data_IF_933032835743
#
_entry.id   IF_933032835743
#
_cell.length_a   1.000
_cell.length_b   1.000
_cell.length_c   1.000
_cell.angle_alpha   90.00
_cell.angle_beta   90.00
_cell.angle_gamma   90.00
#
_symmetry.space_group_name_H-M   'P 1'
#
loop_
_entity.id
_entity.type
_entity.pdbx_description
1 polymer ?
#
# COMPACT_ATOMS: atom_id res chain seq x y z
N UNK A 1 9.81 15.10 2.20
CA UNK A 1 9.11 15.15 3.19
C UNK A 1 8.67 13.58 3.21
N UNK A 2 8.12 12.74 4.45
CA UNK A 2 6.72 11.70 3.84
C UNK A 2 5.63 11.67 3.33
N UNK A 3 5.59 10.97 2.30
CA UNK A 3 4.12 10.84 1.69
C UNK A 3 3.31 10.40 2.69
N UNK A 4 2.00 11.23 2.22
CA UNK A 4 1.10 11.03 3.15
C UNK A 4 0.31 10.10 2.45
N UNK A 5 -0.57 9.04 3.56
CA UNK A 5 -1.39 7.45 4.07
C UNK A 5 -2.13 7.88 2.54
N UNK A 6 -2.80 9.12 1.99
CA UNK A 6 -3.97 8.77 0.97
C UNK A 6 -2.62 8.75 -0.26
N UNK A 7 -1.92 8.94 0.06
CA UNK A 7 -0.85 9.07 -1.70
C UNK A 7 -0.27 7.57 -1.79
N UNK A 8 0.40 6.74 -0.28
CA UNK A 8 0.01 5.59 -0.88
C UNK A 8 -1.04 4.30 -1.05
N UNK A 9 -1.88 5.07 -0.66
CA UNK A 9 -3.22 4.18 -1.19
C UNK A 9 -3.56 4.53 -2.88
N UNK A 10 -3.49 5.88 -2.83
CA UNK A 10 -3.79 6.13 -4.67
C UNK A 10 -2.75 5.45 -5.37
N UNK A 11 -1.31 5.27 -5.34
CA UNK A 11 -0.56 4.46 -5.63
C UNK A 11 -0.74 2.91 -6.19
N UNK A 12 -1.15 2.06 -5.17
CA UNK A 12 -1.79 0.83 -4.73
C UNK A 12 -3.23 0.52 -5.51
N UNK A 13 -4.09 1.57 -5.45
CA UNK A 13 -5.13 1.57 -6.14
C UNK A 13 -5.14 1.68 -7.97
N UNK A 14 -4.13 2.52 -8.16
CA UNK A 14 -3.24 2.87 -9.69
C UNK A 14 -2.81 1.41 -10.34
N UNK A 15 -2.13 0.28 -9.25
CA UNK A 15 -1.64 -0.48 -9.78
C UNK A 15 -2.58 -1.68 -9.63
N UNK A 16 -3.62 -1.62 -9.62
CA UNK A 16 -4.71 -2.49 -9.62
C UNK A 16 -4.88 -3.27 -8.23
N UNK A 17 -4.11 -3.00 -6.71
CA UNK A 17 -4.43 -3.44 -5.55
C UNK A 17 -5.84 -3.32 -4.86
N UNK A 18 -6.07 -4.32 -4.53
CA UNK A 18 -7.54 -4.05 -3.71
C UNK A 18 -7.36 -4.33 -2.35
N UNK A 19 -8.40 -3.56 -1.39
CA UNK A 19 -8.14 -3.34 -0.07
C UNK A 19 -9.64 -4.16 0.67
N UNK A 20 -9.27 -4.08 1.81
CA UNK A 20 -10.16 -4.16 2.91
C UNK A 20 -10.16 -3.35 4.23
N UNK A 21 -11.61 -3.09 4.94
CA UNK A 21 -10.68 -2.09 5.80
C UNK A 21 -10.55 -2.90 7.51
N UNK A 22 -9.65 -2.75 8.04
CA UNK A 22 -9.04 -3.47 9.15
C UNK A 22 -10.05 -2.66 10.62
N UNK A 23 -9.49 -3.08 11.80
CA UNK A 23 -9.86 -2.53 12.65
C UNK A 23 -9.47 -0.59 12.72
N UNK A 24 -10.39 0.30 13.32
CA UNK A 24 -10.12 1.51 13.51
C UNK A 24 -9.67 2.32 11.95
N UNK A 25 -8.40 3.05 11.50
CA UNK A 25 -7.71 3.26 10.27
C UNK A 25 -7.21 2.00 9.71
N UNK A 26 -6.67 1.54 10.18
CA UNK A 26 -5.63 0.10 9.39
C UNK A 26 -6.78 -0.19 7.91
N UNK A 27 -6.21 -0.25 7.14
CA UNK A 27 -6.53 -1.00 5.36
C UNK A 27 -5.54 -2.20 5.49
N UNK A 28 -5.51 -3.42 4.50
CA UNK A 28 -5.35 -4.34 4.79
C UNK A 28 -5.26 -4.29 3.11
N UNK A 29 -4.07 -4.49 2.17
CA UNK A 29 -4.11 -4.19 0.63
C UNK A 29 -3.36 -5.66 0.17
N UNK A 30 -4.34 -5.99 -0.84
CA UNK A 30 -3.46 -7.25 -1.57
C UNK A 30 -3.62 -7.24 -3.20
N UNK A 31 -2.66 -7.64 -4.24
CA UNK A 31 -3.19 -7.86 -5.73
C UNK A 31 -2.62 -9.52 -5.46
N UNK A 32 -4.08 -9.46 -6.95
CA UNK A 32 -4.10 -11.40 -6.99
C UNK A 32 -2.47 -11.65 -7.54
N UNK A 33 -1.97 -11.69 -8.01
CA UNK A 33 -0.13 -11.68 -8.75
C UNK A 33 0.48 -12.09 -7.42
N UNK A 34 0.51 -11.23 -6.11
CA UNK A 34 1.36 -11.05 -4.92
C UNK A 34 0.79 -11.80 -3.87
N UNK A 35 2.01 -13.01 -3.46
CA UNK A 35 1.69 -13.93 -2.60
C UNK A 35 1.21 -13.55 -1.32
N UNK A 36 1.35 -12.07 -1.10
CA UNK A 36 1.17 -11.33 0.50
C UNK A 36 0.59 -10.35 0.38
N UNK A 37 -0.05 -9.84 1.38
CA UNK A 37 -0.52 -8.62 1.84
C UNK A 37 0.00 -7.34 2.66
N UNK A 38 -0.12 -6.16 2.39
CA UNK A 38 0.40 -5.04 3.05
C UNK A 38 -0.93 -4.64 3.86
N UNK A 39 -0.15 -3.95 5.47
CA UNK A 39 -1.16 -2.98 6.06
C UNK A 39 -0.80 -1.65 6.41
N UNK A 40 -1.29 -0.76 5.62
CA UNK A 40 -1.52 0.59 5.67
C UNK A 40 -2.11 1.02 7.13
N UNK A 41 -1.66 1.56 8.16
CA UNK A 41 -2.18 2.25 9.38
C UNK A 41 -2.32 3.88 9.28
N UNK A 42 -3.35 4.42 9.64
CA UNK A 42 -3.40 5.71 9.62
C UNK A 42 -4.75 6.77 9.14
N UNK A 43 -4.68 7.58 9.15
CA UNK A 43 -6.12 8.38 8.42
C UNK A 43 -5.54 9.17 7.12
N UNK A 44 -5.99 9.42 5.93
CA UNK A 44 -5.76 9.99 4.94
C UNK A 44 -4.54 10.90 4.72
N UNK A 45 -5.29 12.07 5.75
CA UNK A 45 -4.21 13.23 5.90
C UNK A 45 -2.87 13.20 6.33
N UNK A 46 -2.85 11.71 7.48
CA UNK A 46 -1.07 11.81 8.45
C UNK A 46 -0.37 11.41 7.11
N UNK A 47 0.74 11.65 8.15
CA UNK A 47 2.32 10.95 7.16
C UNK A 47 2.34 9.81 7.53
N UNK A 48 3.01 9.06 6.34
CA UNK A 48 3.08 7.93 6.24
C UNK A 48 4.62 7.48 7.41
N UNK A 49 4.31 6.38 8.03
CA UNK A 49 5.68 5.85 8.55
C UNK A 49 6.60 5.27 7.69
N UNK A 50 7.51 5.42 7.91
CA UNK A 50 8.90 4.94 6.80
C UNK A 50 8.94 4.09 6.49
N UNK A 51 7.93 2.61 7.68
CA UNK A 51 7.73 1.41 7.19
C UNK A 51 6.59 1.07 5.59
N UNK A 52 5.80 1.94 6.23
CA UNK A 52 4.64 2.11 5.34
C UNK A 52 5.05 2.12 3.58
N UNK A 53 5.85 3.23 3.80
CA UNK A 53 6.35 4.14 2.62
C UNK A 53 7.39 2.46 1.79
N UNK A 54 8.78 1.95 2.44
CA UNK A 54 8.93 1.03 2.05
C UNK A 54 8.49 -0.17 1.12
N UNK A 55 7.07 -0.73 2.48
CA UNK A 55 6.48 -1.78 2.05
C UNK A 55 5.68 -1.52 0.61
N UNK A 56 5.08 -0.19 0.79
CA UNK A 56 4.46 0.02 -0.16
C UNK A 56 5.48 -0.13 -2.05
N UNK A 57 6.68 0.91 -1.37
CA UNK A 57 7.68 0.64 -2.80
C UNK A 57 7.71 -1.13 -3.43
N UNK A 58 8.32 -1.73 -2.33
CA UNK A 58 9.11 -2.81 -2.68
C UNK A 58 7.95 -3.69 -3.37
N UNK A 59 6.21 -3.79 -2.51
CA UNK A 59 5.02 -4.33 -3.52
C UNK A 59 4.86 -4.26 -4.96
N UNK A 60 4.93 -2.86 -5.10
CA UNK A 60 5.02 -2.45 -6.70
C UNK A 60 5.95 -2.46 -7.39
N UNK A 61 7.35 -3.00 -7.17
CA UNK A 61 8.47 -3.04 -7.42
C UNK A 61 8.46 -4.39 -7.84
N UNK A 62 8.32 -5.12 -6.83
CA UNK A 62 7.68 -6.95 -6.81
C UNK A 62 6.62 -7.68 -8.22
N UNK A 63 5.76 -6.50 -8.38
CA UNK A 63 4.21 -6.11 -9.39
C UNK A 63 4.66 -6.42 -10.87
N UNK A 64 6.00 -4.91 -10.70
CA UNK A 64 6.53 -4.47 -11.85
C UNK A 64 7.32 -6.05 -12.60
N UNK A 65 8.24 -6.56 -11.61
CA UNK A 65 9.19 -7.71 -12.30
C UNK A 65 8.06 -9.29 -12.09
N UNK A 66 6.83 -9.54 -11.97
CA UNK A 66 5.91 -10.37 -12.23
C UNK A 66 5.28 -10.10 -13.44
N UNK A 67 5.27 -8.46 -14.07
CA UNK A 67 4.30 -8.52 -15.64
C UNK A 67 5.37 -7.84 -16.75
N UNK A 68 6.39 -7.88 -16.09
CA UNK A 68 7.76 -8.36 -17.24
C UNK A 68 8.27 -9.79 -17.69
#
# INVERSE_FOLDING_TARGET
MPKKIRELKSMLLKAGFNYRSGKGSHTVWSHPLLPYSLTLSGKDGADADRYQEKDVKNALKDLENLQE
#
